data_IF_386283279570
#
_entry.id   IF_386283279570
#
_cell.length_a   1.000
_cell.length_b   1.000
_cell.length_c   1.000
_cell.angle_alpha   90.00
_cell.angle_beta   90.00
_cell.angle_gamma   90.00
#
_symmetry.space_group_name_H-M   'P 1'
#
loop_
_entity.id
_entity.type
_entity.pdbx_description
1 polymer ?
#
# COMPACT_ATOMS: atom_id res chain seq x y z
N UNK A 1 0.31 -17.37 -16.09
CA UNK A 1 0.36 -17.46 -14.84
C UNK A 1 -0.79 -17.45 -14.21
N UNK A 2 -1.44 -18.35 -13.25
CA UNK A 2 -2.88 -18.25 -12.37
C UNK A 2 -2.91 -17.26 -11.71
N UNK A 3 -4.15 -16.39 -11.46
CA UNK A 3 -4.39 -15.45 -10.78
C UNK A 3 -4.05 -15.67 -9.10
N UNK A 4 -3.99 -17.06 -8.79
CA UNK A 4 -3.50 -16.92 -7.04
C UNK A 4 -2.17 -16.79 -6.73
N UNK A 5 -1.27 -17.26 -8.10
CA UNK A 5 -0.09 -17.14 -7.88
C UNK A 5 0.54 -15.32 -8.26
N UNK A 6 -0.02 -14.48 -9.18
CA UNK A 6 -0.39 -12.75 -8.67
C UNK A 6 -0.12 -12.44 -7.48
N UNK A 7 -1.71 -13.25 -7.07
CA UNK A 7 -2.02 -12.16 -5.44
C UNK A 7 -1.37 -12.69 -4.57
N UNK A 8 -0.25 -13.82 -4.51
CA UNK A 8 0.66 -13.85 -3.50
C UNK A 8 2.07 -13.36 -3.85
N UNK A 9 2.28 -13.24 -5.12
CA UNK A 9 3.63 -11.90 -5.49
C UNK A 9 3.13 -10.63 -5.13
N UNK A 10 1.92 -10.22 -5.27
CA UNK A 10 1.94 -8.82 -5.24
C UNK A 10 1.63 -8.54 -3.24
N UNK A 11 1.12 -9.85 -2.52
CA UNK A 11 1.01 -9.77 -1.17
C UNK A 11 2.56 -9.71 -0.79
N UNK A 12 3.38 -10.37 -1.68
CA UNK A 12 5.08 -10.26 -1.43
C UNK A 12 5.44 -9.03 -1.36
N UNK A 13 4.75 -7.89 -2.21
CA UNK A 13 5.37 -7.02 -2.57
C UNK A 13 4.97 -5.43 -1.56
N UNK A 14 4.47 -5.90 -0.04
CA UNK A 14 4.26 -5.00 0.83
C UNK A 14 5.30 -5.61 1.90
N UNK A 15 5.75 -5.10 2.85
CA UNK A 15 6.63 -5.60 3.44
C UNK A 15 6.45 -4.90 4.89
N UNK A 16 5.87 -5.46 5.93
CA UNK A 16 5.84 -4.96 7.40
C UNK A 16 7.21 -5.44 8.02
N UNK A 17 8.10 -4.22 8.81
CA UNK A 17 8.79 -4.45 9.46
C UNK A 17 9.11 -3.84 10.81
N UNK A 18 10.13 -4.08 11.92
CA UNK A 18 10.70 -2.92 13.05
C UNK A 18 11.79 -2.48 12.91
N UNK A 19 12.54 -1.66 12.64
CA UNK A 19 13.83 -1.04 12.41
C UNK A 19 14.22 -0.47 13.34
N UNK A 20 13.17 -0.06 14.16
CA UNK A 20 13.34 0.79 15.47
C UNK A 20 12.28 0.47 16.34
N UNK A 21 12.46 0.48 17.94
CA UNK A 21 11.63 0.39 18.43
C UNK A 21 10.33 0.81 18.83
N UNK A 22 9.13 0.56 18.45
CA UNK A 22 7.70 1.55 18.75
C UNK A 22 7.75 1.82 16.78
N UNK A 23 8.10 1.75 16.40
CA UNK A 23 7.99 2.16 14.55
C UNK A 23 7.93 0.86 14.10
N UNK A 24 7.02 0.95 13.59
CA UNK A 24 6.37 0.12 12.11
C UNK A 24 6.75 0.79 10.95
N UNK A 25 7.68 -0.34 10.01
CA UNK A 25 7.76 0.69 8.91
C UNK A 25 7.15 -0.68 7.12
N UNK A 26 6.61 -0.22 6.73
CA UNK A 26 5.76 -0.57 5.36
C UNK A 26 6.79 -0.19 4.51
N UNK A 27 7.58 -1.11 3.45
CA UNK A 27 8.00 -0.68 2.37
C UNK A 27 7.43 -1.51 1.09
N UNK A 28 7.14 -0.33 0.53
CA UNK A 28 6.34 -0.92 -1.21
C UNK A 28 7.39 -1.36 -1.74
N UNK A 29 7.73 -2.44 -2.86
CA UNK A 29 8.32 -3.00 -3.29
C UNK A 29 7.57 -3.63 -5.07
N UNK A 30 6.59 -3.20 -4.93
CA UNK A 30 5.49 -3.86 -6.29
C UNK A 30 5.99 -3.42 -7.57
N UNK A 31 6.31 -4.55 -8.07
CA UNK A 31 6.94 -3.71 -9.72
C UNK A 31 5.82 -3.61 -10.97
N UNK A 32 6.47 -2.34 -11.88
CA UNK A 32 7.59 -1.52 -11.53
C UNK A 32 7.39 -0.30 -10.39
N UNK A 33 8.40 0.20 -9.73
CA UNK A 33 8.04 1.40 -9.22
C UNK A 33 7.18 1.61 -8.27
N UNK A 34 6.84 0.46 -7.30
CA UNK A 34 5.54 0.78 -6.11
C UNK A 34 4.12 0.98 -6.87
N UNK A 35 3.91 0.20 -8.17
CA UNK A 35 2.48 0.47 -8.69
C UNK A 35 0.92 0.29 -7.87
N UNK A 36 0.49 0.63 -8.03
CA UNK A 36 -0.80 0.48 -6.63
C UNK A 36 -1.93 -0.59 -7.72
N UNK A 37 -1.96 -1.56 -7.80
CA UNK A 37 -2.82 -2.31 -8.14
C UNK A 37 -3.54 -2.98 -7.22
N UNK A 38 -4.95 -3.59 -7.21
CA UNK A 38 -5.92 -3.36 -6.20
C UNK A 38 -5.62 -4.45 -5.09
N UNK A 39 -5.05 -5.73 -5.60
CA UNK A 39 -3.92 -6.80 -5.12
C UNK A 39 -3.05 -6.14 -3.88
N UNK A 40 -2.32 -5.17 -4.17
CA UNK A 40 -1.43 -4.08 -3.47
C UNK A 40 -1.81 -3.16 -2.58
N UNK A 41 -3.35 -2.85 -2.76
CA UNK A 41 -3.78 -1.88 -1.87
C UNK A 41 -4.37 -2.78 -1.11
N UNK A 42 -4.67 -4.24 -0.86
CA UNK A 42 -5.04 -4.63 -0.07
C UNK A 42 -4.05 -5.57 0.64
N UNK A 43 -2.90 -5.27 0.41
CA UNK A 43 -1.64 -5.95 1.44
C UNK A 43 -1.88 -4.80 2.05
N UNK A 44 -1.58 -3.39 1.72
CA UNK A 44 -1.48 -2.37 2.82
C UNK A 44 -2.36 -2.35 3.43
N UNK A 45 -3.76 -2.50 3.10
CA UNK A 45 -4.84 -2.64 4.48
C UNK A 45 -4.36 -3.67 5.40
N UNK A 46 -4.23 -4.96 5.05
CA UNK A 46 -2.96 -5.54 5.77
C UNK A 46 -1.76 -5.16 6.57
N UNK A 47 -1.37 -4.74 6.01
CA UNK A 47 -0.06 -4.23 6.86
C UNK A 47 0.00 -3.20 7.76
N UNK A 48 -1.28 -2.55 7.44
CA UNK A 48 -1.67 -1.65 8.30
C UNK A 48 -2.37 -2.06 9.75
N UNK A 49 -3.31 -2.69 9.52
CA UNK A 49 -4.15 -3.75 10.65
C UNK A 49 -2.83 -4.36 11.52
N UNK A 50 -1.96 -5.11 11.12
CA UNK A 50 -1.14 -5.96 12.11
C UNK A 50 -0.41 -4.55 12.58
N UNK A 51 -0.01 -3.53 12.09
CA UNK A 51 0.78 -2.30 12.65
C UNK A 51 -0.11 -1.98 13.79
N UNK A 52 -1.53 -1.98 13.53
CA UNK A 52 -2.19 -1.02 14.48
C UNK A 52 -2.90 -2.15 15.53
N UNK A 53 -2.29 -3.61 15.01
CA UNK A 53 -3.00 -4.82 16.33
C UNK A 53 -2.31 -4.71 17.42
N UNK A 54 -0.51 -4.31 17.24
CA UNK A 54 0.15 -4.31 17.81
C UNK A 54 0.62 -3.03 18.77
N UNK A 55 0.38 -3.28 19.99
CA UNK A 55 0.52 -2.45 21.26
C UNK A 55 1.99 -1.69 20.96
N UNK A 56 3.03 -2.20 21.04
CA UNK A 56 4.15 -1.74 20.95
C UNK A 56 4.91 -1.07 19.91
N UNK A 57 3.80 -1.14 19.19
CA UNK A 57 4.11 -0.05 17.54
C UNK A 57 2.81 1.30 17.91
N UNK A 58 3.95 2.85 17.79
CA UNK A 58 3.55 4.27 18.42
C UNK A 58 3.71 4.43 17.09
N UNK A 59 3.89 4.33 15.97
CA UNK A 59 4.13 5.42 14.88
C UNK A 59 4.40 4.20 13.56
N UNK A 60 4.03 5.02 12.47
CA UNK A 60 4.07 4.02 11.05
C UNK A 60 4.90 4.57 9.94
N UNK A 61 5.78 4.22 9.71
CA UNK A 61 6.43 4.74 8.21
C UNK A 61 5.88 3.83 6.83
N UNK A 62 5.55 4.52 6.14
CA UNK A 62 5.04 4.12 4.68
C UNK A 62 6.33 4.87 3.65
N UNK A 63 7.10 3.77 2.90
CA UNK A 63 7.63 4.10 2.22
C UNK A 63 8.10 3.39 0.95
N UNK A 64 8.36 3.76 -0.28
CA UNK A 64 9.13 2.76 -1.31
C UNK A 64 10.27 1.83 -1.54
N UNK A 65 10.54 0.99 -2.06
CA UNK A 65 11.78 0.66 -2.47
C UNK A 65 12.61 0.79 -3.77
N UNK A 66 13.89 1.35 -3.58
CA UNK A 66 14.61 1.90 -4.61
C UNK A 66 14.58 3.21 -5.04
N UNK A 67 14.28 4.05 -6.42
CA UNK A 67 13.73 4.97 -6.83
C UNK A 67 12.61 5.70 -6.84
N UNK A 68 11.27 5.30 -6.17
CA UNK A 68 10.12 5.64 -6.32
C UNK A 68 9.33 5.23 -5.17
N UNK A 69 8.71 6.20 -4.86
CA UNK A 69 7.89 5.78 -3.41
C UNK A 69 6.61 5.26 -4.21
N UNK A 70 5.64 5.64 -5.33
CA UNK A 70 4.78 5.00 -6.06
C UNK A 70 4.87 5.39 -7.29
N UNK A 71 4.38 5.00 -8.58
CA UNK A 71 4.21 5.38 -9.66
C UNK A 71 2.69 5.63 -9.87
N UNK A 72 1.71 5.16 -8.77
CA UNK A 72 0.00 5.12 -8.74
C UNK A 72 -0.43 3.87 -9.19
N UNK A 73 -1.43 4.18 -9.77
CA UNK A 73 -2.43 3.06 -9.96
C UNK A 73 -1.85 2.55 -11.54
N UNK A 74 -1.91 1.04 -11.45
CA UNK A 74 -1.77 0.30 -12.87
C UNK A 74 -2.98 0.85 -14.15
N UNK A 75 -2.95 1.76 -14.64
CA UNK A 75 -3.83 1.85 -15.69
C UNK A 75 -4.06 0.72 -16.92
N UNK A 76 -3.33 -0.59 -16.72
CA UNK A 76 -3.49 -1.62 -17.59
C UNK A 76 -4.43 -2.71 -16.32
N UNK A 77 -4.95 -2.17 -15.27
CA UNK A 77 -5.80 -3.13 -14.94
C UNK A 77 -7.11 -2.47 -15.04
N UNK A 78 -7.38 -1.47 -15.53
CA UNK A 78 -8.15 -0.60 -15.68
C UNK A 78 -9.57 -1.80 -16.29
N UNK A 79 -10.82 -1.84 -15.94
CA UNK A 79 -12.25 -2.45 -16.73
C UNK A 79 -12.82 -1.32 -16.54
N UNK A 80 -13.59 -1.53 -17.67
CA UNK A 80 -14.83 -0.51 -18.33
C UNK A 80 -16.25 -1.23 -17.42
N UNK A 81 -15.96 -2.35 -17.05
CA UNK A 81 -17.33 -3.14 -16.12
C UNK A 81 -17.23 -2.15 -14.90
N UNK A 82 -18.91 -2.31 -14.53
CA UNK A 82 -19.41 -1.76 -13.28
C UNK A 82 -18.98 -2.94 -12.01
N UNK A 83 -18.34 -3.57 -11.85
CA UNK A 83 -18.30 -4.74 -10.88
C UNK A 83 -16.98 -4.52 -10.69
N UNK A 84 -15.79 -4.32 -11.73
CA UNK A 84 -14.55 -4.09 -10.93
C UNK A 84 -13.85 -2.39 -10.69
N UNK A 85 -15.31 -1.47 -11.49
CA UNK A 85 -14.92 -0.13 -10.99
C UNK A 85 -15.21 0.15 -9.86
N UNK A 86 -16.46 -0.55 -9.33
CA UNK A 86 -16.93 -0.60 -7.84
C UNK A 86 -15.93 -1.31 -6.72
N UNK A 87 -15.28 -2.24 -6.89
CA UNK A 87 -14.29 -2.89 -6.32
C UNK A 87 -12.98 -2.09 -6.27
N UNK A 88 -12.55 -1.09 -7.37
CA UNK A 88 -11.49 -0.95 -7.38
C UNK A 88 -11.48 0.54 -6.77
N UNK A 89 -12.71 1.60 -6.45
CA UNK A 89 -13.29 2.53 -5.92
C UNK A 89 -13.21 2.11 -3.95
N UNK A 90 -14.00 1.15 -3.54
CA UNK A 90 -13.66 0.19 -2.40
C UNK A 90 -12.68 0.37 -1.28
N UNK A 91 -11.78 -0.23 -2.64
CA UNK A 91 -10.07 -0.67 -2.19
C UNK A 91 -9.72 0.53 -1.84
N UNK A 92 -9.55 1.74 -2.62
CA UNK A 92 -8.95 2.89 -3.09
C UNK A 92 -9.57 3.58 -1.43
N UNK A 93 -10.74 3.47 -1.39
CA UNK A 93 -11.87 4.46 0.09
C UNK A 93 -11.04 3.77 1.14
N UNK A 94 -11.26 2.52 1.51
CA UNK A 94 -11.27 1.41 2.34
C UNK A 94 -9.50 1.99 2.82
N UNK A 95 -8.62 1.88 1.98
CA UNK A 95 -7.19 2.11 1.77
C UNK A 95 -7.21 3.77 2.95
N UNK A 96 -8.06 4.77 1.64
CA UNK A 96 -7.40 6.01 2.63
C UNK A 96 -7.86 6.29 3.70
N UNK A 97 -9.28 5.60 4.02
CA UNK A 97 -10.02 5.85 5.07
C UNK A 97 -8.94 5.16 6.41
N UNK A 98 -8.41 3.94 6.47
CA UNK A 98 -7.58 3.82 6.96
C UNK A 98 -6.30 4.46 7.61
N UNK A 99 -5.61 5.07 6.89
CA UNK A 99 -4.36 5.85 6.71
C UNK A 99 -5.15 7.47 7.32
N UNK A 100 -6.13 7.76 7.09
CA UNK A 100 -6.26 8.96 7.58
C UNK A 100 -6.45 9.23 9.20
N UNK A 101 -7.89 7.89 9.35
CA UNK A 101 -8.38 7.29 10.69
C UNK A 101 -7.57 6.63 11.27
N UNK A 102 -6.07 6.42 11.10
CA UNK A 102 -5.16 5.57 12.03
C UNK A 102 -5.12 5.78 12.88
N UNK A 103 -5.37 5.07 14.63
CA UNK A 103 -4.65 5.55 15.84
C UNK A 103 -3.13 5.58 15.93
N UNK A 104 -2.26 5.23 14.79
CA UNK A 104 -0.75 5.55 14.73
C UNK A 104 -0.30 6.46 14.09
N UNK A 105 0.09 7.59 14.44
CA UNK A 105 1.23 8.96 13.40
C UNK A 105 1.40 8.01 12.03
N UNK A 106 0.95 8.41 10.94
CA UNK A 106 1.61 7.59 10.18
C UNK A 106 2.00 8.66 8.96
N UNK A 107 3.60 8.56 8.78
CA UNK A 107 4.47 9.33 8.17
C UNK A 107 4.84 8.79 6.53
N UNK A 108 4.61 9.37 5.40
CA UNK A 108 5.03 8.93 4.48
C UNK A 108 5.94 9.13 4.19
N UNK A 109 7.07 8.73 3.84
CA UNK A 109 8.73 9.17 3.66
C UNK A 109 8.63 8.70 2.03
N UNK A 110 8.77 9.65 1.47
CA UNK A 110 8.80 9.74 -0.15
C UNK A 110 10.14 9.94 -0.95
N UNK A 111 10.77 8.43 -1.47
CA UNK A 111 12.34 8.33 -1.42
C UNK A 111 12.77 8.34 -2.88
N UNK A 112 11.47 9.15 -3.27
CA UNK A 112 11.43 9.13 -4.94
C UNK A 112 10.33 9.68 -5.57
N UNK A 113 10.17 8.73 -6.80
CA UNK A 113 8.86 9.74 -7.58
C UNK A 113 7.29 9.14 -6.82
N UNK A 114 6.69 10.13 -7.11
CA UNK A 114 5.29 9.85 -6.46
C UNK A 114 4.49 10.55 -7.47
N UNK A 115 3.74 9.55 -7.98
CA UNK A 115 2.76 10.00 -9.04
C UNK A 115 1.46 9.42 -9.10
N UNK A 116 0.41 10.30 -9.68
CA UNK A 116 -0.78 9.76 -9.38
C UNK A 116 -1.36 9.42 -7.77
N UNK A 117 -1.70 8.14 -8.02
CA UNK A 117 -2.61 7.59 -6.53
C UNK A 117 -0.73 7.71 -5.72
N UNK A 118 0.14 7.28 -5.72
CA UNK A 118 1.20 7.80 -4.76
C UNK A 118 0.61 8.67 -4.21
N UNK A 119 0.71 10.06 -4.97
CA UNK A 119 0.26 11.40 -4.27
C UNK A 119 -1.01 11.29 -3.52
N UNK A 120 -2.09 10.08 -3.49
CA UNK A 120 -3.21 10.58 -3.21
C UNK A 120 -2.91 9.38 -1.83
N UNK A 121 -1.98 8.59 -1.99
CA UNK A 121 -1.55 7.78 -0.55
C UNK A 121 -0.26 8.00 0.35
N UNK A 122 0.36 9.17 -0.12
CA UNK A 122 1.18 10.08 0.70
C UNK A 122 0.44 11.17 1.95
#
# INVERSE_FOLDING_TARGET
MNVAATDMIERESVTLTRPRRHVALIRLSARPLGVLRISVKCALIEALEEAEGDPAVRALVLTGEGRAFSVGSDVREFRHDASWLRRAEAVENELNDRIEGSRLPVIAALNGHTLGGGLVLS
#
